data_IF_379607902875
#
_entry.id   IF_379607902875
#
_cell.length_a   1.000
_cell.length_b   1.000
_cell.length_c   1.000
_cell.angle_alpha   90.00
_cell.angle_beta   90.00
_cell.angle_gamma   90.00
#
_symmetry.space_group_name_H-M   'P 1'
#
loop_
_entity.id
_entity.type
_entity.pdbx_description
1 polymer ?
#
# COMPACT_ATOMS: atom_id res chain seq x y z
N UNK A 1 26.82 -2.06 21.75
CA UNK A 1 25.35 -2.07 21.64
C UNK A 1 25.34 -2.89 20.12
N UNK A 2 24.93 -4.39 19.93
CA UNK A 2 24.66 -4.30 18.31
C UNK A 2 23.00 -3.41 18.14
N UNK A 3 22.54 -2.98 16.83
CA UNK A 3 21.80 -2.45 16.51
C UNK A 3 20.77 -3.29 15.89
N UNK A 4 19.91 -3.75 16.35
CA UNK A 4 18.61 -4.68 15.61
C UNK A 4 17.87 -4.08 14.89
N UNK A 5 17.09 -5.07 14.27
CA UNK A 5 15.90 -4.35 13.77
C UNK A 5 14.46 -4.16 14.21
N UNK A 6 13.69 -2.84 14.10
CA UNK A 6 12.88 -2.27 14.77
C UNK A 6 11.61 -3.26 15.02
N UNK A 7 11.71 -3.12 16.59
CA UNK A 7 10.13 -4.13 16.83
C UNK A 7 9.02 -4.33 15.83
N UNK A 8 8.13 -5.48 15.60
CA UNK A 8 7.52 -5.48 14.61
C UNK A 8 8.05 -5.20 12.60
N UNK A 9 9.42 -5.67 12.69
CA UNK A 9 9.95 -5.62 11.41
C UNK A 9 10.51 -6.81 11.50
N UNK A 10 11.52 -7.02 10.02
CA UNK A 10 12.16 -7.82 10.06
C UNK A 10 13.08 -8.19 8.57
N UNK A 11 14.20 -8.65 8.72
CA UNK A 11 14.70 -9.31 7.35
C UNK A 11 14.36 -10.17 6.61
N UNK A 12 14.06 -9.88 5.12
CA UNK A 12 13.78 -11.55 4.35
C UNK A 12 15.62 -11.53 4.04
N UNK A 13 15.72 -13.07 4.67
CA UNK A 13 16.87 -13.25 4.91
C UNK A 13 17.08 -14.12 2.97
N UNK A 14 18.34 -13.86 2.44
CA UNK A 14 17.94 -14.64 0.97
C UNK A 14 17.15 -15.90 0.38
N UNK A 15 16.89 -17.49 1.35
CA UNK A 15 15.97 -17.67 1.28
C UNK A 15 14.57 -17.91 1.16
N UNK A 16 14.28 -16.81 2.04
CA UNK A 16 12.92 -16.02 2.29
C UNK A 16 12.27 -14.91 1.25
N UNK A 17 13.83 -14.22 0.69
CA UNK A 17 13.53 -13.23 -0.41
C UNK A 17 13.48 -13.80 -1.45
N UNK A 18 13.97 -15.29 -2.12
CA UNK A 18 13.88 -15.66 -3.08
C UNK A 18 12.53 -16.57 -3.35
N UNK A 19 12.09 -16.80 -2.43
CA UNK A 19 10.88 -17.43 -1.73
C UNK A 19 9.67 -16.42 -2.52
N UNK A 20 9.76 -15.14 -1.71
CA UNK A 20 8.90 -14.01 -2.15
C UNK A 20 8.80 -13.38 -3.53
N UNK A 21 9.92 -13.25 -3.85
CA UNK A 21 10.24 -13.09 -5.55
C UNK A 21 9.42 -13.71 -6.36
N UNK A 22 9.63 -15.69 -5.96
CA UNK A 22 8.91 -16.54 -6.90
C UNK A 22 7.27 -16.06 -6.91
N UNK A 23 7.43 -16.06 -5.32
CA UNK A 23 5.52 -15.47 -5.43
C UNK A 23 5.37 -14.52 -6.23
N UNK A 24 5.84 -13.55 -6.27
CA UNK A 24 5.24 -12.29 -7.11
C UNK A 24 5.58 -12.65 -8.55
N UNK A 25 6.58 -13.34 -8.75
CA UNK A 25 6.37 -13.70 -10.15
C UNK A 25 5.22 -14.74 -10.34
N UNK A 26 4.82 -15.73 -9.39
CA UNK A 26 3.66 -16.03 -9.93
C UNK A 26 2.65 -15.71 -9.87
N UNK A 27 1.86 -14.77 -9.00
CA UNK A 27 1.24 -13.95 -8.74
C UNK A 27 1.20 -12.66 -9.81
N UNK A 28 1.79 -12.36 -10.58
CA UNK A 28 1.99 -11.48 -12.01
C UNK A 28 1.96 -12.42 -12.87
N UNK A 29 2.24 -13.77 -13.20
CA UNK A 29 1.50 -14.28 -14.61
C UNK A 29 0.33 -15.02 -14.41
N UNK A 30 -0.22 -14.92 -13.05
CA UNK A 30 -1.83 -15.87 -13.00
C UNK A 30 -2.42 -14.16 -13.19
N UNK A 31 -2.02 -12.97 -12.74
CA UNK A 31 -2.85 -11.66 -12.69
C UNK A 31 -2.94 -11.42 -14.34
N UNK A 32 -1.90 -11.21 -14.77
CA UNK A 32 -1.52 -11.14 -16.21
C UNK A 32 -2.00 -11.92 -17.25
N UNK A 33 -2.35 -12.91 -16.90
CA UNK A 33 -3.23 -14.20 -17.82
C UNK A 33 -4.78 -13.40 -17.33
N UNK A 34 -5.06 -12.64 -16.69
CA UNK A 34 -6.58 -12.57 -16.58
C UNK A 34 -6.62 -10.68 -16.76
N UNK A 35 -5.57 -10.07 -17.20
CA UNK A 35 -5.24 -8.89 -18.10
C UNK A 35 -4.96 -7.72 -17.05
N UNK A 36 -4.71 -8.45 -16.02
CA UNK A 36 -3.99 -7.13 -14.72
C UNK A 36 -2.82 -6.61 -15.28
N UNK A 37 -2.21 -5.05 -15.04
CA UNK A 37 -1.18 -5.00 -15.71
C UNK A 37 -0.27 -4.56 -14.16
N UNK A 38 1.06 -4.59 -13.97
CA UNK A 38 1.59 -4.43 -12.70
C UNK A 38 1.48 -2.40 -12.69
N UNK A 39 1.43 -2.27 -11.51
CA UNK A 39 1.62 -0.55 -11.03
C UNK A 39 2.42 -0.23 -10.06
N UNK A 40 3.02 0.66 -9.70
CA UNK A 40 3.70 0.92 -8.54
C UNK A 40 3.53 2.17 -8.24
N UNK A 41 2.89 2.34 -6.94
CA UNK A 41 2.74 3.38 -5.80
C UNK A 41 3.76 3.78 -4.80
N UNK A 42 3.91 4.77 -4.53
CA UNK A 42 4.77 5.83 -3.55
C UNK A 42 4.62 4.86 -2.41
N UNK A 43 5.83 4.47 -1.63
CA UNK A 43 5.64 4.22 -0.32
C UNK A 43 5.30 5.02 0.86
N UNK A 44 5.02 6.34 0.49
CA UNK A 44 4.50 7.44 1.16
C UNK A 44 3.60 8.69 0.21
N UNK A 45 2.35 8.83 1.02
CA UNK A 45 1.46 9.26 0.51
C UNK A 45 0.91 10.27 1.27
N UNK A 46 0.01 11.57 0.67
CA UNK A 46 -0.42 12.42 1.85
C UNK A 46 -1.26 11.68 2.57
N UNK A 47 -1.01 11.70 4.19
CA UNK A 47 -2.17 11.33 5.15
C UNK A 47 -3.50 11.15 4.62
N UNK A 48 -4.15 12.58 4.47
CA UNK A 48 -5.43 12.55 3.71
C UNK A 48 -6.02 11.64 2.46
N UNK A 49 -5.25 11.27 1.75
CA UNK A 49 -5.41 9.99 1.10
C UNK A 49 -6.05 8.99 1.74
N UNK A 50 -5.50 8.29 2.34
CA UNK A 50 -5.42 7.29 3.56
C UNK A 50 -7.52 7.50 4.45
N UNK A 51 -6.80 8.60 5.19
CA UNK A 51 -8.48 9.21 6.11
C UNK A 51 -9.54 9.23 4.92
N UNK A 52 -9.22 9.67 3.13
CA UNK A 52 -10.60 9.86 2.29
C UNK A 52 -10.77 8.12 2.18
N UNK A 53 -10.23 7.64 1.36
CA UNK A 53 -10.43 6.12 1.53
C UNK A 53 -10.64 5.14 2.14
N UNK A 54 -10.18 5.10 3.00
CA UNK A 54 -10.29 3.89 4.15
C UNK A 54 -11.08 4.26 5.11
N UNK A 55 -11.40 5.57 5.86
CA UNK A 55 -12.05 6.29 6.55
C UNK A 55 -11.61 6.53 7.76
N UNK A 56 -11.94 7.61 7.61
CA UNK A 56 -11.42 8.26 9.28
C UNK A 56 -11.90 7.85 10.52
N UNK A 57 -12.68 7.22 10.51
CA UNK A 57 -12.92 6.15 11.92
C UNK A 57 -12.57 4.90 12.28
N UNK A 58 -11.69 4.51 10.93
CA UNK A 58 -11.03 3.17 11.46
C UNK A 58 -9.49 2.78 12.05
N UNK A 59 -9.47 2.15 12.88
CA UNK A 59 -8.88 1.68 13.68
C UNK A 59 -7.21 2.04 12.53
N UNK A 60 -7.34 1.58 11.32
CA UNK A 60 -5.83 1.57 10.72
C UNK A 60 -5.79 3.52 10.60
N UNK A 61 -6.74 3.89 10.37
CA UNK A 61 -6.31 5.62 10.18
C UNK A 61 -6.26 6.46 11.58
N UNK A 62 -6.70 6.17 12.60
CA UNK A 62 -6.84 6.51 13.63
C UNK A 62 -5.38 5.93 14.42
N UNK A 63 -5.23 5.09 14.50
CA UNK A 63 -4.16 4.64 15.43
C UNK A 63 -3.04 3.89 14.76
N UNK A 64 -3.18 3.30 13.28
CA UNK A 64 -2.51 2.29 13.00
C UNK A 64 -0.99 2.72 11.67
N UNK A 65 -1.86 4.07 11.77
CA UNK A 65 -0.56 4.84 10.36
C UNK A 65 0.74 5.27 10.96
N UNK A 66 1.70 5.10 10.27
CA UNK A 66 2.98 5.46 10.73
C UNK A 66 3.55 6.73 9.87
N UNK A 67 3.49 7.84 10.46
CA UNK A 67 3.83 9.34 10.23
C UNK A 67 5.18 9.27 9.67
N UNK A 68 5.43 9.74 8.21
CA UNK A 68 6.79 10.21 8.19
C UNK A 68 6.86 12.22 8.41
N UNK A 69 7.96 11.76 8.61
CA UNK A 69 8.59 13.66 9.06
C UNK A 69 9.74 13.75 8.37
N UNK A 70 10.44 14.42 7.75
CA UNK A 70 11.89 14.78 7.83
C UNK A 70 12.56 15.95 8.70
N UNK A 71 14.00 15.32 9.03
CA UNK A 71 14.51 16.00 10.08
C UNK A 71 13.92 17.91 10.15
N UNK A 72 14.51 17.85 8.84
CA UNK A 72 14.21 19.60 8.55
C UNK A 72 12.76 20.30 9.00
N UNK A 73 11.49 19.15 8.56
CA UNK A 73 10.39 19.79 8.91
C UNK A 73 9.76 19.27 10.41
N UNK A 74 10.78 17.93 10.81
CA UNK A 74 10.44 18.18 12.51
C UNK A 74 11.10 19.50 13.34
N UNK A 75 12.37 19.74 12.59
CA UNK A 75 13.07 20.63 13.64
C UNK A 75 12.13 22.39 13.03
N UNK A 76 11.80 22.37 11.93
CA UNK A 76 10.82 23.68 11.76
C UNK A 76 9.41 23.44 12.58
N UNK A 77 8.86 22.18 12.68
CA UNK A 77 7.84 22.59 13.45
C UNK A 77 7.88 22.60 15.02
N UNK A 78 8.82 21.90 15.62
CA UNK A 78 9.27 22.16 17.32
C UNK A 78 9.64 23.61 17.59
N UNK A 79 10.63 24.08 16.78
CA UNK A 79 11.23 25.70 16.69
C UNK A 79 10.49 26.67 16.20
N UNK A 80 9.54 26.52 15.23
CA UNK A 80 8.60 27.67 14.62
C UNK A 80 6.92 27.06 15.17
N UNK A 81 6.72 26.00 15.60
CA UNK A 81 5.22 25.66 16.03
C UNK A 81 4.30 25.62 14.09
N UNK A 82 5.08 25.57 13.28
CA UNK A 82 4.49 25.60 11.91
C UNK A 82 4.79 23.43 11.91
N UNK A 83 3.06 23.20 11.90
CA UNK A 83 2.84 21.80 11.69
C UNK A 83 3.33 21.44 9.83
N UNK A 84 4.24 20.37 9.36
CA UNK A 84 4.36 20.38 8.27
C UNK A 84 2.94 19.28 7.47
N UNK A 85 2.99 19.21 6.22
CA UNK A 85 2.03 18.25 5.68
C UNK A 85 2.32 17.01 6.08
N UNK A 86 1.15 16.26 6.78
CA UNK A 86 1.12 14.97 6.46
C UNK A 86 1.47 13.75 5.67
N UNK A 87 2.44 13.57 6.12
CA UNK A 87 3.10 12.12 5.15
C UNK A 87 2.44 10.91 6.02
N UNK A 88 2.34 10.06 5.77
CA UNK A 88 2.21 8.47 5.81
C UNK A 88 2.70 7.52 4.90
N UNK A 89 3.50 6.25 6.07
CA UNK A 89 4.04 5.76 4.85
C UNK A 89 2.08 4.65 4.70
N UNK A 90 2.46 3.96 3.44
CA UNK A 90 1.16 3.29 3.44
C UNK A 90 0.70 2.17 4.08
N UNK A 91 -0.18 1.91 4.48
CA UNK A 91 -0.35 0.80 5.27
C UNK A 91 -1.35 -0.11 4.47
N UNK A 92 -1.87 0.02 3.38
CA UNK A 92 -3.19 -1.05 2.26
C UNK A 92 -2.34 -0.37 0.72
N UNK A 93 -2.55 -0.65 -0.32
CA UNK A 93 -2.30 -0.49 -1.49
C UNK A 93 -3.39 0.15 -2.49
N UNK A 94 -4.59 -0.15 -2.00
CA UNK A 94 -6.04 0.41 -2.85
C UNK A 94 -5.92 2.07 -2.60
N UNK A 95 -5.67 2.56 -1.88
CA UNK A 95 -6.18 4.25 -1.94
C UNK A 95 -4.88 4.52 -2.66
N UNK A 96 -3.58 4.10 -2.97
CA UNK A 96 -2.67 4.90 -3.91
C UNK A 96 -2.86 4.64 -4.88
N UNK A 97 -3.54 2.94 -5.54
CA UNK A 97 -3.62 2.85 -6.41
C UNK A 97 -5.26 3.43 -7.27
N UNK A 98 -5.85 3.76 -6.49
CA UNK A 98 -7.38 4.77 -6.98
C UNK A 98 -6.65 6.14 -7.47
N UNK A 99 -5.70 6.96 -6.76
CA UNK A 99 -5.09 8.05 -6.66
C UNK A 99 -4.32 8.20 -7.76
N UNK A 100 -3.63 7.16 -8.11
CA UNK A 100 -2.64 6.59 -9.55
C UNK A 100 -3.97 6.91 -10.92
N UNK A 101 -5.21 6.22 -10.33
CA UNK A 101 -6.06 5.81 -11.87
C UNK A 101 -6.67 7.45 -11.77
N UNK A 102 -7.09 8.16 -10.84
CA UNK A 102 -7.82 9.72 -10.61
C UNK A 102 -6.66 10.56 -11.33
N UNK A 103 -5.65 10.41 -10.91
CA UNK A 103 -4.87 11.56 -11.48
C UNK A 103 -4.06 11.33 -12.75
N UNK A 104 -4.40 10.08 -13.02
CA UNK A 104 -4.03 10.48 -14.80
C UNK A 104 -4.62 9.67 -15.52
N UNK A 105 -5.72 9.82 -15.12
CA UNK A 105 -7.24 9.26 -15.97
C UNK A 105 -7.09 8.13 -16.83
N UNK A 106 -6.79 6.96 -15.94
CA UNK A 106 -6.45 5.52 -16.89
C UNK A 106 -7.96 5.12 -16.73
N UNK A 107 -8.81 5.53 -16.31
CA UNK A 107 -10.49 5.60 -17.06
C UNK A 107 -10.96 5.87 -17.31
N UNK A 108 -10.60 6.70 -18.55
CA UNK A 108 -11.48 8.06 -18.99
C UNK A 108 -13.10 7.68 -19.33
N UNK A 109 -14.17 8.74 -19.83
CA UNK A 109 -15.39 7.76 -20.05
C UNK A 109 -15.40 7.01 -20.85
N UNK A 110 -15.92 6.10 -21.14
CA UNK A 110 -16.45 4.73 -22.25
C UNK A 110 -15.04 4.14 -22.29
N UNK A 111 -14.20 4.02 -21.54
CA UNK A 111 -12.50 3.24 -21.76
C UNK A 111 -13.17 1.91 -20.86
N UNK A 112 -12.31 0.88 -20.95
CA UNK A 112 -12.17 -0.34 -20.79
C UNK A 112 -11.96 -0.17 -19.25
N UNK A 113 -12.41 -1.48 -18.10
CA UNK A 113 -11.63 -1.27 -16.93
C UNK A 113 -10.08 -0.92 -16.87
N UNK A 114 -9.76 -0.68 -15.79
CA UNK A 114 -8.26 -0.73 -15.68
C UNK A 114 -8.14 -1.78 -14.65
N UNK A 115 -7.63 -2.89 -14.92
CA UNK A 115 -6.95 -4.11 -14.09
C UNK A 115 -5.91 -3.90 -13.69
N UNK A 116 -5.51 -3.60 -12.73
CA UNK A 116 -3.97 -3.22 -11.90
C UNK A 116 -3.61 -4.22 -10.86
N UNK A 117 -2.77 -4.86 -10.77
CA UNK A 117 -1.49 -5.40 -9.66
C UNK A 117 -0.58 -4.86 -9.03
N UNK A 118 -0.82 -4.66 -8.00
CA UNK A 118 0.86 -4.43 -7.15
C UNK A 118 1.14 -5.30 -5.91
N UNK A 119 2.25 -5.31 -5.70
CA UNK A 119 2.64 -6.34 -4.63
C UNK A 119 4.16 -5.56 -3.91
N UNK A 120 4.20 -5.07 -2.82
CA UNK A 120 4.87 -4.66 -2.21
C UNK A 120 4.68 -4.62 -0.44
N UNK A 121 5.76 -3.95 0.09
CA UNK A 121 5.72 -3.56 1.40
C UNK A 121 4.43 -2.72 2.05
N UNK A 122 3.76 -3.36 3.18
CA UNK A 122 3.09 -2.45 3.68
C UNK A 122 3.07 -1.86 5.09
N UNK A 123 2.94 -0.93 5.48
CA UNK A 123 3.24 -0.20 6.99
C UNK A 123 2.34 -0.15 8.03
N UNK A 124 2.05 -0.83 9.10
CA UNK A 124 0.78 -0.49 10.19
C UNK A 124 1.64 -0.36 11.58
N UNK A 125 1.14 0.50 12.52
CA UNK A 125 1.90 0.48 13.98
C UNK A 125 1.30 -0.11 15.01
N UNK A 126 0.89 -1.22 14.46
CA UNK A 126 -0.17 -2.24 15.42
C UNK A 126 1.18 -2.55 16.51
N UNK A 127 0.13 -3.33 17.45
CA UNK A 127 1.21 -3.76 18.56
C UNK A 127 1.49 -5.76 17.92
N UNK A 128 3.04 -5.80 17.50
CA UNK A 128 3.36 -6.95 17.07
C UNK A 128 2.59 -8.17 17.76
N UNK A 129 2.95 -8.98 17.21
CA UNK A 129 2.26 -10.49 17.59
C UNK A 129 2.66 -11.29 16.48
N UNK A 130 2.40 -12.84 16.85
CA UNK A 130 3.06 -13.90 15.85
C UNK A 130 2.38 -13.77 14.51
N UNK A 131 2.23 -13.10 13.40
CA UNK A 131 1.03 -13.31 12.26
C UNK A 131 1.17 -11.66 12.28
N UNK A 132 1.08 -11.24 12.76
CA UNK A 132 1.06 -9.58 12.90
C UNK A 132 1.95 -8.94 12.42
N UNK A 133 2.80 -8.07 11.78
CA UNK A 133 4.25 -7.37 11.93
C UNK A 133 3.86 -5.76 11.19
N UNK A 134 4.79 -5.16 11.73
CA UNK A 134 4.45 -3.51 11.64
C UNK A 134 4.71 -3.00 9.62
N UNK A 135 6.17 -3.83 9.23
CA UNK A 135 5.85 -3.74 8.03
C UNK A 135 5.65 -5.28 7.41
N UNK A 136 4.71 -5.79 6.68
CA UNK A 136 4.19 -6.83 5.91
C UNK A 136 4.15 -6.51 4.41
N UNK A 137 4.07 -7.62 3.57
CA UNK A 137 4.26 -7.67 1.89
C UNK A 137 2.65 -7.93 1.87
N UNK A 138 2.01 -7.47 0.59
CA UNK A 138 0.94 -7.57 0.55
C UNK A 138 1.01 -7.85 -1.12
N UNK A 139 0.40 -8.14 -1.62
CA UNK A 139 -0.03 -8.59 -3.03
C UNK A 139 -1.54 -8.23 -3.33
N UNK A 140 -1.98 -7.63 -3.99
CA UNK A 140 -3.57 -7.35 -4.61
C UNK A 140 -3.75 -7.02 -6.03
N UNK A 141 -4.95 -7.26 -6.08
CA UNK A 141 -5.52 -6.45 -7.32
C UNK A 141 -6.65 -5.56 -7.14
N UNK A 142 -6.79 -4.74 -8.50
CA UNK A 142 -7.83 -3.73 -8.19
C UNK A 142 -7.88 -3.42 -9.54
N UNK A 143 -9.83 -3.83 -10.22
CA UNK A 143 -10.13 -3.66 -11.05
C UNK A 143 -11.41 -2.05 -10.67
N UNK A 144 -10.95 -1.31 -11.99
CA UNK A 144 -11.78 0.25 -11.66
C UNK A 144 -12.62 0.31 -12.76
N UNK A 145 -13.40 1.09 -13.05
CA UNK A 145 -14.64 1.12 -14.15
C UNK A 145 -15.30 0.28 -14.78
N UNK A 146 -15.75 -0.89 -13.71
CA UNK A 146 -16.35 -1.95 -14.22
C UNK A 146 -17.35 -1.59 -12.66
N UNK A 147 -18.78 -2.55 -12.92
CA UNK A 147 -19.91 -2.32 -12.33
C UNK A 147 -20.14 -3.77 -12.49
N UNK A 148 -19.91 -4.86 -13.07
CA UNK A 148 -20.29 -6.32 -13.46
C UNK A 148 -20.10 -6.88 -12.45
N UNK A 149 -20.69 -8.11 -11.44
CA UNK A 149 -20.57 -8.68 -10.50
C UNK A 149 -19.50 -9.67 -10.88
N UNK A 150 -19.39 -9.82 -12.18
CA UNK A 150 -18.52 -10.96 -12.75
C UNK A 150 -16.88 -10.50 -12.50
N UNK A 151 -17.01 -9.33 -12.26
CA UNK A 151 -15.60 -8.60 -12.16
C UNK A 151 -14.88 -9.14 -10.90
N UNK A 152 -15.87 -9.52 -9.70
CA UNK A 152 -15.60 -10.09 -8.37
C UNK A 152 -15.44 -11.18 -8.16
N UNK A 153 -16.19 -11.98 -8.74
CA UNK A 153 -16.17 -13.46 -9.09
C UNK A 153 -14.85 -13.93 -9.61
N UNK A 154 -14.27 -12.90 -10.54
CA UNK A 154 -13.07 -13.31 -11.07
C UNK A 154 -11.45 -12.99 -10.04
N UNK A 155 -12.04 -12.13 -9.80
CA UNK A 155 -11.07 -11.88 -8.27
C UNK A 155 -11.07 -12.70 -7.43
N UNK A 156 -12.26 -13.48 -6.67
CA UNK A 156 -12.44 -14.28 -5.80
C UNK A 156 -11.62 -16.07 -6.28
N UNK A 157 -11.65 -16.31 -8.42
CA UNK A 157 -11.30 -17.08 -8.39
C UNK A 157 -9.91 -17.40 -8.47
N UNK A 158 -9.19 -16.58 -9.09
CA UNK A 158 -7.49 -16.13 -9.13
C UNK A 158 -6.85 -16.44 -7.92
#
# INVERSE_FOLDING_TARGET
>A
MAINAPEGTRDLLPDEALFWNQFKQTAAEVFGAYGYLPIETPIMEQTELFVRGIGEATDVVSKEMFTAISGENLRRWVEEGKAPSRLSLRPEGTAGVVRAVVQHDLVPQGAAPAKLMYAGPMFRAERPQKGRQRQFNQVGVECLGAEEPTIDAEAIIM
#
